data_IF_490474056080
#
_entry.id   IF_490474056080
#
_cell.length_a   1.000
_cell.length_b   1.000
_cell.length_c   1.000
_cell.angle_alpha   90.00
_cell.angle_beta   90.00
_cell.angle_gamma   90.00
#
_symmetry.space_group_name_H-M   'P 1'
#
loop_
_entity.id
_entity.type
_entity.pdbx_description
1 polymer ?
#
# COMPACT_ATOMS: atom_id res chain seq x y z
N UNK A 1 9.37 11.70 -20.89
CA UNK A 1 8.15 11.50 -21.16
C UNK A 1 7.63 11.59 -19.79
N UNK A 2 8.00 10.89 -18.62
CA UNK A 2 8.05 11.66 -16.94
C UNK A 2 7.38 13.16 -17.04
N UNK A 3 7.85 14.35 -17.78
CA UNK A 3 7.16 15.21 -17.95
C UNK A 3 5.87 15.86 -18.21
N UNK A 4 5.27 14.62 -19.07
CA UNK A 4 3.86 15.03 -19.30
C UNK A 4 2.69 14.71 -18.27
N UNK A 5 3.54 13.89 -17.53
CA UNK A 5 2.37 13.47 -16.49
C UNK A 5 1.98 14.35 -15.05
N UNK A 6 3.20 15.37 -14.93
CA UNK A 6 3.24 16.62 -14.46
C UNK A 6 2.74 17.92 -14.76
N UNK A 7 2.39 17.46 -16.14
CA UNK A 7 1.49 19.24 -16.43
C UNK A 7 0.27 19.51 -16.08
N UNK A 8 0.27 20.65 -15.68
CA UNK A 8 -1.10 21.04 -14.28
C UNK A 8 -0.49 21.22 -13.69
N UNK A 9 0.34 20.78 -13.14
CA UNK A 9 0.57 20.43 -11.04
C UNK A 9 1.50 21.49 -11.02
N UNK A 10 1.77 22.08 -9.67
CA UNK A 10 2.33 22.92 -9.14
C UNK A 10 3.62 21.92 -9.01
N UNK A 11 4.90 23.39 -9.89
CA UNK A 11 6.03 23.21 -9.74
C UNK A 11 6.69 22.66 -8.32
N UNK A 12 6.62 23.00 -7.14
CA UNK A 12 6.89 22.28 -5.86
C UNK A 12 6.39 20.75 -6.39
N UNK A 13 5.22 20.58 -6.81
CA UNK A 13 4.67 19.26 -6.22
C UNK A 13 5.73 17.96 -7.40
N UNK A 14 5.99 18.62 -8.79
CA UNK A 14 6.36 17.89 -9.45
C UNK A 14 7.57 17.39 -9.30
N UNK A 15 8.50 18.17 -8.61
CA UNK A 15 10.06 17.78 -8.62
C UNK A 15 9.76 16.64 -7.27
N UNK A 16 8.69 16.72 -6.27
CA UNK A 16 8.37 15.90 -5.46
C UNK A 16 7.49 14.46 -5.97
N UNK A 17 6.67 15.12 -6.79
CA UNK A 17 6.52 13.36 -7.52
C UNK A 17 7.44 12.56 -8.17
N UNK A 18 8.34 13.39 -9.23
CA UNK A 18 9.16 12.96 -9.65
C UNK A 18 9.99 12.09 -8.96
N UNK A 19 10.68 12.66 -8.32
CA UNK A 19 11.69 11.72 -6.91
C UNK A 19 10.89 10.56 -6.56
N UNK A 20 9.78 11.01 -5.93
CA UNK A 20 9.19 9.32 -5.65
C UNK A 20 8.70 8.42 -6.75
N UNK A 21 8.69 8.70 -7.70
CA UNK A 21 8.29 8.11 -9.30
C UNK A 21 9.51 7.27 -9.32
N UNK A 22 11.10 8.04 -9.39
CA UNK A 22 12.07 7.34 -9.67
C UNK A 22 12.34 6.28 -8.69
N UNK A 23 12.50 6.91 -7.15
CA UNK A 23 12.50 5.72 -6.13
C UNK A 23 11.44 4.41 -6.27
N UNK A 24 10.34 4.98 -6.29
CA UNK A 24 9.67 3.54 -6.87
C UNK A 24 9.65 2.45 -7.99
N UNK A 25 10.14 2.72 -8.90
CA UNK A 25 10.41 2.81 -10.17
C UNK A 25 11.94 1.70 -9.71
N UNK A 26 12.80 2.59 -9.20
CA UNK A 26 14.08 1.90 -8.68
C UNK A 26 13.97 1.11 -7.66
N UNK A 27 13.52 0.85 -6.83
CA UNK A 27 13.20 0.22 -5.37
C UNK A 27 12.06 -1.08 -5.42
N UNK A 28 11.13 -0.49 -6.18
CA UNK A 28 9.69 -1.72 -6.59
C UNK A 28 10.14 -3.00 -7.76
N UNK A 29 11.62 -2.67 -8.77
CA UNK A 29 11.74 -3.29 -9.59
C UNK A 29 11.83 -4.81 -8.90
N UNK A 30 11.29 -5.86 -9.94
CA UNK A 30 11.43 -7.20 -9.94
C UNK A 30 12.69 -7.85 -9.81
N UNK A 31 12.92 -8.53 -8.73
CA UNK A 31 14.49 -8.98 -8.46
C UNK A 31 15.05 -8.25 -7.26
N UNK A 32 14.62 -7.42 -6.37
CA UNK A 32 15.30 -6.66 -5.69
C UNK A 32 15.24 -7.90 -4.28
N UNK A 33 16.37 -8.19 -3.97
CA UNK A 33 15.92 -8.97 -2.83
C UNK A 33 16.75 -8.45 -1.78
N UNK A 34 16.81 -7.47 -1.66
CA UNK A 34 17.23 -6.65 -0.43
C UNK A 34 16.78 -6.74 0.67
N UNK A 35 15.18 -6.35 0.91
CA UNK A 35 14.63 -6.04 1.82
C UNK A 35 13.24 -6.78 1.98
N UNK A 36 12.55 -7.31 2.69
CA UNK A 36 10.82 -7.73 3.00
C UNK A 36 10.46 -6.51 3.27
N UNK A 37 10.29 -5.03 2.50
CA UNK A 37 9.48 -4.43 2.83
C UNK A 37 9.24 -3.97 1.08
N UNK A 38 7.82 -4.86 0.92
CA UNK A 38 7.33 -4.86 -0.30
C UNK A 38 5.94 -3.66 -0.04
N UNK A 39 5.82 -2.99 1.65
CA UNK A 39 4.47 -2.20 1.23
C UNK A 39 4.71 -1.03 1.03
N UNK A 40 3.76 -0.49 0.02
CA UNK A 40 3.47 0.98 -0.81
C UNK A 40 2.13 1.46 0.07
N UNK A 41 2.36 2.76 0.54
CA UNK A 41 1.31 3.52 1.00
C UNK A 41 0.81 4.85 0.10
N UNK A 42 -0.52 4.61 -0.10
CA UNK A 42 -0.41 6.22 -0.97
C UNK A 42 -1.52 7.01 -0.05
N UNK A 43 -1.60 7.78 0.32
CA UNK A 43 -2.43 8.55 1.58
C UNK A 43 -2.66 10.34 0.95
N UNK A 44 -3.74 10.44 1.35
CA UNK A 44 -4.17 12.32 0.72
C UNK A 44 -4.41 12.57 -0.69
N UNK A 45 -4.28 11.46 -1.43
CA UNK A 45 -4.48 11.37 -2.86
C UNK A 45 -5.88 11.96 -3.29
N UNK A 46 -6.23 13.08 -3.41
CA UNK A 46 -7.61 14.07 -3.60
C UNK A 46 -7.81 13.50 -4.91
N UNK A 47 -6.84 13.67 -6.17
CA UNK A 47 -6.90 13.99 -7.41
C UNK A 47 -7.02 12.65 -8.00
N UNK A 48 -5.99 11.32 -7.38
CA UNK A 48 -5.96 10.35 -7.90
C UNK A 48 -4.66 10.07 -8.73
N UNK A 49 -3.89 11.12 -8.88
CA UNK A 49 -2.61 11.57 -9.70
C UNK A 49 -1.45 10.23 -8.89
N UNK A 50 -1.11 10.46 -7.11
CA UNK A 50 -0.30 9.59 -6.58
C UNK A 50 -0.85 8.56 -6.56
N UNK A 51 -2.01 7.95 -7.19
CA UNK A 51 -2.24 6.35 -6.84
C UNK A 51 -1.77 6.29 -8.68
N UNK A 52 -2.10 6.51 -10.00
CA UNK A 52 -2.03 6.71 -10.57
C UNK A 52 -0.43 6.76 -10.86
N UNK A 53 0.47 7.12 -10.41
CA UNK A 53 1.99 7.57 -10.50
C UNK A 53 2.05 6.09 -9.91
N UNK A 54 2.09 5.47 -8.90
CA UNK A 54 2.28 4.33 -8.36
C UNK A 54 1.88 3.26 -9.27
N UNK A 55 0.83 2.71 -9.94
CA UNK A 55 0.34 2.03 -10.90
C UNK A 55 0.99 2.20 -11.71
N UNK A 56 1.50 3.33 -11.95
CA UNK A 56 2.29 2.84 -13.60
C UNK A 56 4.15 2.23 -12.78
N UNK A 57 4.42 2.53 -11.70
CA UNK A 57 5.53 2.33 -11.44
C UNK A 57 5.61 0.88 -11.42
N UNK A 58 4.74 0.86 -10.90
CA UNK A 58 4.28 -1.27 -10.75
C UNK A 58 4.10 -1.93 -11.81
N UNK A 59 3.71 -1.14 -12.96
CA UNK A 59 3.50 -1.54 -13.87
C UNK A 59 1.62 -2.80 -14.24
N UNK A 60 0.98 -1.60 -13.36
CA UNK A 60 -0.37 -2.29 -13.03
C UNK A 60 -1.32 -2.94 -14.29
N UNK A 61 -1.04 -1.70 -15.09
CA UNK A 61 -2.35 -2.67 -16.11
C UNK A 61 -1.63 -4.02 -16.39
N UNK A 62 -0.02 -3.91 -17.10
CA UNK A 62 0.36 -5.45 -17.27
C UNK A 62 -0.08 -6.79 -16.53
N UNK A 63 0.24 -6.15 -15.14
CA UNK A 63 -0.23 -7.44 -14.12
C UNK A 63 -1.78 -7.61 -14.35
N UNK A 64 -2.73 -6.61 -13.84
CA UNK A 64 -4.24 -6.63 -14.07
C UNK A 64 -4.17 -7.66 -15.63
N UNK A 65 -3.94 -7.32 -16.85
CA UNK A 65 -4.05 -8.30 -17.78
C UNK A 65 -3.67 -9.27 -17.55
N UNK A 66 -2.46 -9.66 -17.67
CA UNK A 66 -2.03 -11.27 -16.84
C UNK A 66 -3.16 -11.61 -15.32
N UNK A 67 -3.70 -10.95 -15.20
CA UNK A 67 -4.85 -11.62 -13.78
C UNK A 67 -4.00 -11.83 -12.68
N UNK A 68 -2.87 -11.23 -12.39
CA UNK A 68 -2.17 -10.97 -11.55
C UNK A 68 -2.01 -9.98 -10.59
N UNK A 69 -2.95 -9.50 -10.35
CA UNK A 69 -3.88 -8.43 -9.25
C UNK A 69 -4.97 -8.82 -8.91
N UNK A 70 -4.73 -8.44 -7.66
CA UNK A 70 -5.84 -8.94 -6.41
C UNK A 70 -6.58 -7.51 -5.71
N UNK A 71 -7.39 -6.65 -5.82
CA UNK A 71 -8.17 -5.48 -5.52
C UNK A 71 -9.01 -5.89 -4.57
N UNK A 72 -9.09 -5.71 -3.29
CA UNK A 72 -9.70 -5.78 -2.26
C UNK A 72 -10.22 -4.33 -1.43
N UNK A 73 -11.48 -4.15 -0.77
CA UNK A 73 -11.44 -3.28 -0.19
C UNK A 73 -12.41 -3.82 1.47
N UNK A 74 -11.42 -3.16 2.05
CA UNK A 74 -11.22 -2.95 3.62
C UNK A 74 -12.95 -1.78 4.04
N UNK A 75 -14.19 -2.77 4.38
CA UNK A 75 -15.21 -1.81 4.73
C UNK A 75 -15.77 -2.15 6.03
N UNK A 76 -16.86 -1.62 6.72
CA UNK A 76 -17.45 -2.08 7.42
C UNK A 76 -18.18 -3.17 7.56
N UNK A 77 -18.09 -4.14 6.40
CA UNK A 77 -18.56 -5.71 5.87
C UNK A 77 -16.84 -5.97 6.03
N UNK A 78 -15.97 -5.91 6.78
CA UNK A 78 -15.02 -6.82 6.62
C UNK A 78 -14.86 -6.85 8.26
N UNK A 79 -14.68 -8.14 8.62
CA UNK A 79 -14.56 -8.48 10.11
C UNK A 79 -13.52 -8.19 10.90
N UNK A 80 -13.67 -6.65 11.27
CA UNK A 80 -12.75 -6.25 11.49
C UNK A 80 -13.12 -5.96 13.27
N UNK A 81 -13.82 -6.49 14.15
CA UNK A 81 -13.99 -7.02 15.27
C UNK A 81 -13.33 -8.36 15.88
N UNK A 82 -13.34 -8.84 14.68
CA UNK A 82 -12.12 -10.57 15.35
C UNK A 82 -11.01 -10.31 14.65
N UNK A 83 -10.02 -10.35 15.15
CA UNK A 83 -8.31 -10.60 14.82
C UNK A 83 -8.19 -11.54 14.21
N UNK A 84 -9.01 -12.88 14.54
CA UNK A 84 -8.95 -14.36 13.62
C UNK A 84 -9.53 -14.39 12.50
N UNK A 85 -10.33 -14.09 12.53
CA UNK A 85 -11.64 -13.73 11.24
C UNK A 85 -10.63 -12.49 10.20
N UNK A 86 -10.31 -11.64 10.82
CA UNK A 86 -9.85 -10.21 9.62
C UNK A 86 -8.79 -10.97 9.33
N UNK A 87 -7.08 -11.49 10.18
CA UNK A 87 -6.22 -12.29 9.28
C UNK A 87 -6.41 -13.43 8.40
N UNK A 88 -7.80 -14.45 8.42
CA UNK A 88 -7.87 -15.69 8.08
C UNK A 88 -8.39 -14.46 6.46
N UNK A 89 -9.17 -13.70 6.28
CA UNK A 89 -9.57 -13.06 5.31
C UNK A 89 -8.60 -12.29 4.38
N UNK A 90 -7.89 -11.81 4.96
CA UNK A 90 -6.17 -11.11 4.43
C UNK A 90 -5.35 -12.14 3.56
N UNK A 91 -5.23 -13.16 4.85
CA UNK A 91 -4.79 -13.93 3.76
C UNK A 91 -5.31 -14.94 2.82
N UNK A 92 -6.52 -15.22 2.42
CA UNK A 92 -7.27 -15.92 1.84
C UNK A 92 -6.78 -14.83 0.61
N UNK A 93 -6.94 -13.57 0.54
CA UNK A 93 -6.77 -12.91 -0.33
C UNK A 93 -5.86 -12.62 -0.97
N UNK A 94 -4.61 -13.25 -0.08
CA UNK A 94 -3.32 -12.59 -0.31
C UNK A 94 -2.88 -13.77 -1.49
N UNK A 95 -3.24 -15.26 -1.03
CA UNK A 95 -3.43 -16.00 -1.78
C UNK A 95 -3.72 -16.29 -3.24
N UNK A 96 -4.93 -15.66 -3.67
CA UNK A 96 -5.67 -15.72 -4.95
C UNK A 96 -4.46 -15.20 -5.80
N UNK A 97 -3.74 -14.93 -5.70
CA UNK A 97 -2.85 -14.47 -6.79
C UNK A 97 -1.63 -15.01 -6.38
N UNK A 98 -0.52 -15.32 -7.61
CA UNK A 98 0.76 -15.74 -7.11
C UNK A 98 1.76 -14.83 -7.87
N UNK A 99 2.74 -14.13 -7.33
CA UNK A 99 3.82 -13.13 -7.60
C UNK A 99 3.02 -12.28 -8.37
N UNK A 100 2.09 -11.33 -7.77
CA UNK A 100 1.60 -10.23 -7.90
C UNK A 100 1.10 -9.07 -7.64
N UNK A 101 0.40 -8.20 -7.13
CA UNK A 101 -0.05 -7.03 -6.97
C UNK A 101 -1.35 -7.27 -5.72
N UNK A 102 -1.07 -7.23 -4.59
CA UNK A 102 -2.39 -7.16 -3.33
C UNK A 102 -2.28 -5.58 -3.46
N UNK A 103 -3.54 -5.29 -3.71
CA UNK A 103 -4.29 -3.87 -3.27
C UNK A 103 -5.42 -3.42 -2.27
N UNK A 104 -4.63 -2.70 -1.41
CA UNK A 104 -6.31 -3.14 -0.39
C UNK A 104 -6.64 -1.64 -0.46
N UNK A 105 -7.86 -1.45 -0.54
CA UNK A 105 -8.38 0.16 -0.39
C UNK A 105 -9.07 0.08 1.30
N UNK A 106 -8.54 0.93 1.60
CA UNK A 106 -9.12 1.32 2.98
C UNK A 106 -10.77 2.26 2.78
N UNK A 107 -11.87 1.48 3.59
CA UNK A 107 -12.64 2.44 3.83
C UNK A 107 -12.90 2.59 5.31
N UNK A 108 -12.50 2.03 6.26
CA UNK A 108 -12.46 1.85 7.37
C UNK A 108 -11.51 1.98 8.33
N UNK A 109 -11.09 2.50 9.21
CA UNK A 109 -10.05 3.14 9.84
C UNK A 109 -9.97 1.93 10.87
N UNK A 110 -11.04 1.17 11.43
CA UNK A 110 -10.43 -0.05 12.41
C UNK A 110 -9.47 -0.73 11.64
N UNK A 111 -9.51 -0.80 10.44
CA UNK A 111 -8.15 -1.66 9.91
C UNK A 111 -6.90 -1.65 11.07
N UNK A 112 -6.58 -0.26 10.95
CA UNK A 112 -5.23 -0.28 11.98
C UNK A 112 -5.13 -0.76 13.76
N UNK A 113 -6.59 -1.34 14.03
CA UNK A 113 -6.74 -2.11 14.95
C UNK A 113 -6.00 -3.89 14.82
N UNK A 114 -5.52 -3.50 13.21
CA UNK A 114 -4.64 -5.28 12.83
C UNK A 114 -4.02 -4.33 12.34
N UNK A 115 -2.80 -3.92 12.70
CA UNK A 115 -1.84 -3.60 12.13
C UNK A 115 -0.63 -4.83 11.74
N UNK A 116 -0.83 -5.40 13.09
CA UNK A 116 0.43 -6.45 12.73
C UNK A 116 -0.49 -7.39 11.55
N UNK A 117 -1.40 -8.08 10.84
CA UNK A 117 -1.98 -8.24 9.81
C UNK A 117 -1.38 -8.15 8.64
N UNK A 118 -1.66 -6.31 8.56
CA UNK A 118 -1.37 -5.71 7.33
C UNK A 118 0.48 -5.95 7.19
N UNK A 119 1.05 -5.67 8.17
CA UNK A 119 2.46 -5.89 8.69
C UNK A 119 2.94 -7.23 8.22
N UNK A 120 2.53 -8.62 8.70
CA UNK A 120 2.32 -9.90 8.02
C UNK A 120 2.55 -9.67 6.20
N UNK A 121 1.58 -9.36 5.80
CA UNK A 121 1.79 -9.07 4.51
C UNK A 121 2.71 -8.58 4.07
N UNK A 122 2.69 -7.08 3.95
CA UNK A 122 3.99 -6.93 3.38
C UNK A 122 5.40 -7.13 3.88
N UNK A 123 5.46 -7.61 4.72
CA UNK A 123 6.91 -7.92 5.15
C UNK A 123 7.29 -9.51 4.60
N UNK A 124 6.67 -10.26 4.73
CA UNK A 124 6.50 -11.64 3.83
C UNK A 124 8.00 -12.37 4.70
N UNK A 125 8.37 -12.53 5.55
CA UNK A 125 9.17 -13.15 6.36
C UNK A 125 9.14 -14.74 5.98
N UNK A 126 7.75 -15.12 6.38
CA UNK A 126 7.34 -16.34 6.44
C UNK A 126 7.22 -17.01 4.84
N UNK A 127 7.72 -18.07 4.62
CA UNK A 127 7.63 -18.36 2.87
C UNK A 127 6.55 -18.85 2.88
N UNK A 128 5.33 -19.16 3.63
CA UNK A 128 4.38 -19.37 3.21
C UNK A 128 3.56 -17.94 2.91
N UNK A 129 3.88 -16.52 2.87
CA UNK A 129 3.19 -15.81 2.88
C UNK A 129 3.68 -14.81 1.53
N UNK A 130 4.82 -15.31 0.87
CA UNK A 130 5.25 -14.93 0.14
C UNK A 130 4.47 -14.95 -1.48
N UNK A 131 3.16 -14.27 -1.32
CA UNK A 131 2.63 -14.80 -2.60
C UNK A 131 2.78 -13.72 -3.09
N UNK A 132 2.54 -12.42 -3.02
CA UNK A 132 2.78 -11.22 -3.63
C UNK A 132 3.94 -10.98 -3.83
N UNK A 133 4.55 -9.55 -5.05
CA UNK A 133 5.54 -8.93 -4.77
C UNK A 133 5.39 -7.64 -3.98
N UNK A 134 4.46 -7.01 -4.25
CA UNK A 134 4.06 -6.03 -3.21
C UNK A 134 2.99 -5.69 -2.90
N UNK A 135 2.38 -5.06 -1.69
CA UNK A 135 1.11 -4.48 -1.14
C UNK A 135 0.95 -3.06 -1.17
N UNK A 136 -0.27 -2.84 -1.99
CA UNK A 136 -0.28 -1.43 -2.01
C UNK A 136 -1.54 -1.36 -1.02
N UNK A 137 -1.19 -0.32 0.18
CA UNK A 137 -2.03 0.38 0.92
C UNK A 137 -2.82 1.39 -0.12
N UNK A 138 -4.44 1.48 0.23
CA UNK A 138 -4.71 2.86 -0.50
C UNK A 138 -5.73 3.46 0.31
N UNK A 139 -5.48 4.56 1.16
CA UNK A 139 -6.17 5.52 2.13
C UNK A 139 -6.86 6.52 1.65
N UNK A 140 -7.79 6.41 0.97
CA UNK A 140 -8.29 7.38 -0.10
C UNK A 140 -9.26 8.82 0.48
N UNK A 141 -10.31 8.53 1.41
CA UNK A 141 -11.83 9.11 1.81
C UNK A 141 -11.33 9.25 3.31
N UNK A 142 -10.04 8.84 3.98
CA UNK A 142 -9.26 8.76 5.58
C UNK A 142 -8.25 10.08 5.37
N UNK A 143 -7.86 10.87 6.11
CA UNK A 143 -7.10 11.90 6.20
C UNK A 143 -5.54 10.80 7.07
N UNK A 144 -5.01 10.96 6.65
CA UNK A 144 -3.57 10.27 7.12
C UNK A 144 -3.45 10.85 8.47
N UNK A 145 -3.52 12.03 8.20
CA UNK A 145 -3.42 12.78 10.21
C UNK A 145 -4.40 11.61 11.23
N UNK A 146 -5.91 11.51 10.65
CA UNK A 146 -6.35 10.64 11.18
C UNK A 146 -6.28 9.56 11.36
N UNK A 147 -5.71 9.06 10.61
CA UNK A 147 -5.22 7.51 10.68
C UNK A 147 -3.88 7.57 11.45
N UNK A 148 -2.79 8.35 11.56
CA UNK A 148 -1.85 8.22 12.72
C UNK A 148 -2.62 8.77 13.81
N UNK A 149 -3.37 9.41 14.16
CA UNK A 149 -3.74 9.48 15.34
C UNK A 149 -4.43 8.47 16.11
N UNK A 150 -5.40 8.06 15.29
CA UNK A 150 -6.25 6.85 15.85
C UNK A 150 -5.41 5.68 15.83
N UNK A 151 -4.18 5.49 15.08
CA UNK A 151 -3.34 3.92 15.41
C UNK A 151 -2.60 4.27 16.37
N UNK A 152 -2.04 5.60 16.95
CA UNK A 152 -1.69 6.06 17.90
C UNK A 152 -1.94 5.65 19.20
N UNK A 153 -3.60 6.20 19.25
CA UNK A 153 -4.35 5.71 20.48
C UNK A 153 -4.44 4.47 20.86
N UNK A 154 -4.84 3.85 19.45
CA UNK A 154 -5.10 2.07 19.90
C UNK A 154 -4.22 1.59 19.84
N UNK A 155 -3.05 1.40 18.82
CA UNK A 155 -1.87 0.56 19.07
C UNK A 155 -0.96 1.23 18.45
N UNK A 156 0.21 2.04 19.68
CA UNK A 156 0.85 2.81 18.80
C UNK A 156 2.73 1.86 18.12
N UNK A 157 2.83 1.06 18.71
CA UNK A 157 3.71 -0.04 19.15
C UNK A 157 3.66 -0.68 17.69
N UNK A 158 2.10 -1.37 17.33
CA UNK A 158 2.30 -2.05 16.26
C UNK A 158 2.24 -1.15 14.76
N UNK A 159 1.50 -0.19 14.95
CA UNK A 159 1.82 0.52 13.79
C UNK A 159 2.88 1.47 13.44
N UNK A 160 4.05 1.38 14.33
CA UNK A 160 5.04 1.73 13.96
C UNK A 160 5.85 0.38 13.18
N UNK A 161 5.59 -0.65 13.92
CA UNK A 161 6.25 -2.25 13.69
C UNK A 161 5.78 -2.46 11.77
N UNK A 162 4.35 -1.77 11.68
CA UNK A 162 4.04 -2.01 10.24
C UNK A 162 4.73 -1.03 9.37
N UNK A 163 4.86 0.27 9.43
CA UNK A 163 5.07 1.55 9.11
C UNK A 163 6.65 1.39 8.32
N UNK A 164 7.30 0.36 9.24
CA UNK A 164 8.84 -0.01 8.68
C UNK A 164 9.10 -1.02 7.77
N UNK A 165 7.75 -1.57 7.58
CA UNK A 165 7.47 -2.76 6.03
C UNK A 165 7.02 -1.95 5.54
N UNK A 166 6.58 -0.65 5.10
CA UNK A 166 6.04 0.27 3.99
C UNK A 166 7.03 0.92 3.97
N UNK A 167 8.00 0.89 3.28
CA UNK A 167 9.47 2.01 2.48
C UNK A 167 8.88 3.05 2.06
N UNK A 168 7.53 2.69 0.70
CA UNK A 168 7.27 3.64 0.22
C UNK A 168 5.93 4.16 0.36
N UNK A 169 5.99 5.61 1.15
CA UNK A 169 5.30 6.26 1.70
C UNK A 169 4.70 7.63 0.43
N UNK A 170 3.46 7.23 -0.44
CA UNK A 170 3.53 8.27 -1.13
C UNK A 170 1.98 9.18 -0.92
N UNK A 171 2.45 10.06 -0.11
CA UNK A 171 1.54 11.11 0.33
C UNK A 171 1.83 12.55 0.49
N UNK A 172 0.75 13.33 0.30
CA UNK A 172 1.56 14.79 0.36
C UNK A 172 1.24 15.56 2.21
N UNK A 173 2.52 15.27 2.66
CA UNK A 173 2.43 15.69 4.17
C UNK A 173 3.08 17.26 3.99
N UNK A 174 1.97 18.11 4.38
CA UNK A 174 2.58 19.55 5.12
C UNK A 174 3.42 19.56 6.07
#
# INVERSE_FOLDING_TARGET
MTQDRFKGIDDYWKDQLAEVYEHIKRDCAPGDYGWNRRGIIVADDETGELLALVKEALKYDELDAAGKVNEITVDKHWPLDSFAECWNMLLSEARRINHGLLVVNVNDIRIFDHCWCIKQLAKQEDPSLKFNEYVLLVIKDIPWTQVKEYANEHNEGEFRAMMDCFYHRVYFEE
#
